data_IF_029196005510
#
_entry.id   IF_029196005510
#
_cell.length_a   1.000
_cell.length_b   1.000
_cell.length_c   1.000
_cell.angle_alpha   90.00
_cell.angle_beta   90.00
_cell.angle_gamma   90.00
#
_symmetry.space_group_name_H-M   'P 1'
#
loop_
_entity.id
_entity.type
_entity.pdbx_description
1 polymer ?
#
# COMPACT_ATOMS: atom_id res chain seq x y z
N UNK A 1 34.29 -46.29 -25.13
CA UNK A 1 33.04 -46.26 -24.00
C UNK A 1 33.15 -46.69 -22.70
N UNK A 2 32.61 -45.39 -21.42
CA UNK A 2 31.26 -44.68 -22.13
C UNK A 2 31.25 -43.27 -21.73
N UNK A 3 31.17 -41.75 -22.65
CA UNK A 3 30.93 -40.77 -21.63
C UNK A 3 30.19 -40.61 -20.63
N UNK A 4 30.36 -39.94 -20.08
CA UNK A 4 29.87 -39.27 -18.27
C UNK A 4 29.21 -38.14 -18.47
N UNK A 5 27.68 -38.15 -19.00
CA UNK A 5 26.80 -36.91 -18.95
C UNK A 5 27.08 -36.05 -18.10
N UNK A 6 27.21 -35.03 -18.83
CA UNK A 6 27.02 -33.42 -17.99
C UNK A 6 25.46 -33.32 -18.24
N UNK A 7 24.74 -33.81 -17.06
CA UNK A 7 23.20 -32.78 -16.96
C UNK A 7 23.94 -31.40 -16.37
N UNK A 8 23.39 -30.74 -17.77
CA UNK A 8 23.63 -29.08 -17.30
C UNK A 8 22.08 -28.70 -16.95
N UNK A 9 22.07 -28.86 -15.53
CA UNK A 9 20.50 -28.63 -14.71
C UNK A 9 20.60 -26.92 -14.67
N UNK A 10 20.25 -26.45 -15.71
CA UNK A 10 19.76 -24.73 -15.62
C UNK A 10 18.23 -24.48 -15.05
N UNK A 11 19.18 -24.19 -14.05
CA UNK A 11 18.29 -23.38 -12.68
C UNK A 11 18.54 -22.04 -13.53
N UNK A 12 17.13 -21.73 -14.03
CA UNK A 12 16.88 -20.11 -14.54
C UNK A 12 15.99 -19.60 -12.86
N UNK A 13 16.92 -19.92 -11.92
CA UNK A 13 16.59 -19.19 -10.82
C UNK A 13 16.48 -17.41 -11.14
N UNK A 14 15.42 -16.87 -11.33
CA UNK A 14 15.06 -15.44 -11.02
C UNK A 14 15.70 -14.90 -9.64
N UNK A 15 16.68 -14.21 -10.10
CA UNK A 15 16.95 -13.15 -8.68
C UNK A 15 16.35 -12.98 -8.30
N UNK A 16 16.48 -13.42 -6.32
CA UNK A 16 15.67 -12.52 -5.48
C UNK A 16 15.35 -11.31 -5.49
N UNK A 17 16.51 -10.51 -5.33
CA UNK A 17 15.99 -8.71 -6.44
C UNK A 17 15.13 -8.63 -7.25
N UNK A 18 15.04 -9.46 -8.38
CA UNK A 18 14.09 -9.42 -9.29
C UNK A 18 12.91 -9.85 -9.34
N UNK A 19 12.36 -10.67 -8.48
CA UNK A 19 11.30 -11.38 -7.92
C UNK A 19 10.32 -10.66 -6.65
N UNK A 20 11.49 -9.68 -5.96
CA UNK A 20 11.07 -8.62 -5.25
C UNK A 20 10.47 -7.41 -6.16
N UNK A 21 11.51 -6.81 -7.33
CA UNK A 21 10.61 -6.30 -7.55
C UNK A 21 9.54 -6.06 -8.42
N UNK A 22 9.61 -7.69 -9.24
CA UNK A 22 8.06 -8.08 -10.00
C UNK A 22 6.45 -8.08 -8.66
N UNK A 23 7.23 -8.27 -7.85
CA UNK A 23 6.12 -8.34 -6.97
C UNK A 23 5.91 -7.27 -6.34
N UNK A 24 6.55 -6.32 -5.67
CA UNK A 24 6.28 -4.83 -5.86
C UNK A 24 4.97 -4.23 -6.89
N UNK A 25 6.06 -4.28 -8.35
CA UNK A 25 4.97 -3.49 -9.49
C UNK A 25 3.47 -4.41 -9.52
N UNK A 26 3.32 -5.41 -9.60
CA UNK A 26 2.11 -6.10 -9.23
C UNK A 26 1.18 -4.94 -7.94
N UNK A 27 2.06 -5.01 -6.97
CA UNK A 27 1.39 -4.76 -5.65
C UNK A 27 0.91 -2.86 -6.38
N UNK A 28 2.03 -2.26 -6.44
CA UNK A 28 1.29 -0.96 -6.75
C UNK A 28 0.24 -0.84 -8.30
N UNK A 29 0.44 -1.88 -8.64
CA UNK A 29 -0.34 -1.73 -10.34
C UNK A 29 -2.23 -1.57 -9.73
N UNK A 30 -2.14 -3.04 -8.63
CA UNK A 30 -3.52 -3.50 -7.98
C UNK A 30 -3.85 -2.08 -6.91
N UNK A 31 -3.11 -1.77 -6.35
CA UNK A 31 -3.53 -0.96 -5.77
C UNK A 31 -3.91 0.47 -5.80
N UNK A 32 -3.16 1.04 -7.60
CA UNK A 32 -3.71 2.36 -8.16
C UNK A 32 -5.10 1.90 -9.32
N UNK A 33 -5.00 0.71 -8.71
CA UNK A 33 -5.97 -0.26 -9.56
C UNK A 33 -6.87 0.16 -8.70
N UNK A 34 -7.71 -0.30 -7.24
CA UNK A 34 -8.10 -0.21 -6.54
C UNK A 34 -8.91 1.02 -6.13
N UNK A 35 -7.47 2.11 -6.28
CA UNK A 35 -8.39 3.60 -6.11
C UNK A 35 -9.23 4.14 -7.34
N UNK A 36 -8.87 3.50 -8.20
CA UNK A 36 -9.95 4.10 -9.69
C UNK A 36 -10.82 3.30 -9.73
N UNK A 37 -11.09 2.09 -8.80
CA UNK A 37 -12.75 2.06 -8.74
C UNK A 37 -13.57 2.15 -7.77
N UNK A 38 -13.59 2.80 -7.01
CA UNK A 38 -13.77 3.92 -5.41
C UNK A 38 -15.10 5.12 -6.14
N UNK A 39 -16.00 4.84 -6.08
CA UNK A 39 -17.09 5.80 -6.37
C UNK A 39 -18.30 5.22 -5.35
N UNK A 40 -18.90 5.70 -4.35
CA UNK A 40 -19.86 5.57 -4.19
C UNK A 40 -20.18 6.92 -2.94
N UNK A 41 -21.81 6.89 -2.56
CA UNK A 41 -21.68 7.27 -1.04
C UNK A 41 -22.09 7.65 -0.02
N UNK A 42 -21.88 8.69 0.67
CA UNK A 42 -20.99 8.87 2.38
C UNK A 42 -21.78 7.84 3.19
N UNK A 43 -21.36 7.05 4.24
CA UNK A 43 -21.61 6.66 5.39
C UNK A 43 -19.85 7.33 6.45
N UNK A 44 -21.10 7.72 7.94
CA UNK A 44 -20.23 8.54 9.16
C UNK A 44 -19.09 7.47 9.84
N UNK A 45 -18.20 6.28 8.91
CA UNK A 45 -17.60 5.35 9.79
C UNK A 45 -16.52 5.81 8.88
N UNK A 46 -15.44 5.01 9.38
CA UNK A 46 -14.10 4.90 8.75
C UNK A 46 -13.37 3.66 8.88
N UNK A 47 -12.87 2.50 7.87
CA UNK A 47 -12.13 1.72 7.90
C UNK A 47 -10.85 1.51 7.88
N UNK A 48 -10.14 0.40 8.40
CA UNK A 48 -8.49 0.10 8.39
C UNK A 48 -8.53 -1.23 7.91
N UNK A 49 -7.55 -1.67 6.74
CA UNK A 49 -7.10 -3.22 6.50
C UNK A 49 -6.33 -3.44 6.44
N UNK A 50 -5.81 -3.79 7.67
CA UNK A 50 -4.66 -4.60 7.78
C UNK A 50 -4.19 -5.60 7.00
N UNK A 51 -2.95 -6.05 5.72
CA UNK A 51 -2.53 -6.30 5.03
C UNK A 51 -1.69 -6.91 5.37
N UNK A 52 -1.11 -8.42 4.78
CA UNK A 52 -0.09 -8.97 5.08
C UNK A 52 0.55 -9.69 3.85
N UNK A 53 1.49 -10.52 3.92
CA UNK A 53 2.23 -10.88 3.13
C UNK A 53 1.59 -12.87 3.30
N UNK A 54 0.80 -13.79 2.04
CA UNK A 54 0.58 -14.88 2.44
C UNK A 54 1.55 -15.55 3.14
N UNK A 55 3.03 -15.32 2.73
CA UNK A 55 4.42 -15.82 2.91
C UNK A 55 4.64 -16.00 4.48
N UNK A 56 4.95 -15.14 5.17
CA UNK A 56 5.47 -14.55 6.12
C UNK A 56 4.55 -13.77 7.11
N UNK A 57 3.69 -13.99 7.96
CA UNK A 57 2.53 -13.49 8.66
C UNK A 57 3.03 -12.68 9.96
N UNK A 58 2.74 -11.41 9.63
CA UNK A 58 2.94 -10.78 11.61
C UNK A 58 1.20 -10.68 11.85
N UNK A 59 0.48 -10.37 11.08
CA UNK A 59 -1.09 -10.16 11.47
C UNK A 59 -1.83 -11.51 11.62
N UNK A 60 -2.77 -11.20 12.35
CA UNK A 60 -3.74 -12.61 12.58
C UNK A 60 -4.98 -12.40 10.84
N UNK A 61 -5.19 -13.94 10.76
CA UNK A 61 -5.99 -13.81 9.81
C UNK A 61 -7.46 -13.91 10.57
N UNK A 62 -8.45 -13.79 9.69
CA UNK A 62 -9.61 -13.52 10.47
C UNK A 62 -10.20 -15.01 10.08
N UNK A 63 -10.34 -15.97 11.32
CA UNK A 63 -11.29 -17.00 11.87
C UNK A 63 -12.18 -17.24 11.55
N UNK A 64 -12.26 -17.92 10.33
CA UNK A 64 -13.61 -18.93 9.88
C UNK A 64 -14.70 -19.14 10.96
N UNK A 65 -14.78 -19.07 11.97
CA UNK A 65 -15.40 -19.50 13.28
C UNK A 65 -15.39 -18.33 13.79
N UNK A 66 -15.22 -17.25 14.25
CA UNK A 66 -15.58 -16.04 14.76
C UNK A 66 -16.71 -15.53 14.59
N UNK A 67 -18.22 -15.80 14.93
CA UNK A 67 -18.87 -14.99 14.94
C UNK A 67 -18.91 -13.38 14.90
N UNK A 68 -18.37 -12.17 14.59
CA UNK A 68 -19.07 -11.09 14.05
C UNK A 68 -18.84 -10.15 16.10
N UNK A 69 -17.33 -10.19 15.92
CA UNK A 69 -17.24 -8.88 16.74
C UNK A 69 -16.42 -8.08 15.79
N UNK A 70 -17.00 -7.69 14.96
CA UNK A 70 -16.24 -5.86 14.32
C UNK A 70 -15.82 -5.01 15.45
N UNK A 71 -15.05 -5.69 16.34
CA UNK A 71 -14.13 -4.46 16.86
C UNK A 71 -13.63 -3.04 16.29
N UNK A 72 -14.12 -2.10 16.96
CA UNK A 72 -13.93 -0.97 16.17
C UNK A 72 -12.39 -0.50 17.06
N UNK A 73 -11.87 -0.32 16.41
CA UNK A 73 -10.18 0.43 16.69
C UNK A 73 -10.60 1.54 16.52
N UNK A 74 -9.92 2.47 17.67
CA UNK A 74 -9.37 4.45 18.27
C UNK A 74 -7.87 4.10 16.87
N UNK A 75 -8.27 5.27 16.49
CA UNK A 75 -6.62 5.98 15.29
C UNK A 75 -5.61 5.92 16.28
N UNK A 76 -5.50 5.95 17.45
CA UNK A 76 -4.49 5.86 18.55
C UNK A 76 -3.70 4.11 18.70
N UNK A 77 -4.91 3.01 18.95
CA UNK A 77 -4.61 1.68 18.68
C UNK A 77 -4.67 1.20 17.72
N UNK A 78 -4.92 2.08 16.43
CA UNK A 78 -4.22 1.70 15.17
C UNK A 78 -2.30 2.00 14.67
N UNK A 79 -2.53 3.35 15.37
CA UNK A 79 -1.16 3.44 15.43
C UNK A 79 -0.12 3.13 16.32
N UNK A 80 -0.21 2.32 17.60
CA UNK A 80 0.22 1.46 18.44
C UNK A 80 0.43 0.65 17.61
N UNK A 81 -0.23 -0.50 17.19
CA UNK A 81 -0.04 -1.46 15.79
C UNK A 81 1.00 -1.58 15.11
N UNK A 82 0.78 -0.14 14.69
CA UNK A 82 2.63 0.23 13.31
C UNK A 82 3.50 0.13 14.34
N UNK A 83 3.53 1.26 15.57
CA UNK A 83 4.98 0.80 16.38
C UNK A 83 5.25 -0.50 17.00
N UNK A 84 4.31 -1.58 16.66
CA UNK A 84 4.60 -2.52 17.59
C UNK A 84 5.27 -3.26 15.92
N UNK A 85 4.40 -2.96 15.03
CA UNK A 85 5.44 -3.65 13.75
C UNK A 85 6.46 -2.99 13.10
N UNK A 86 6.85 -2.15 13.79
CA UNK A 86 8.48 -1.08 13.39
C UNK A 86 9.12 -1.83 14.60
N UNK A 87 8.49 -3.00 15.44
CA UNK A 87 9.68 -3.26 16.73
C UNK A 87 9.69 -2.39 17.53
N UNK A 88 8.71 -1.44 18.01
CA UNK A 88 9.11 -0.78 19.10
C UNK A 88 7.55 -1.41 19.88
N UNK A 89 8.07 -0.97 21.22
CA UNK A 89 7.22 -1.09 22.38
C UNK A 89 5.72 -0.11 22.15
N UNK A 90 4.51 -0.80 22.38
CA UNK A 90 3.23 0.44 22.25
C UNK A 90 3.08 1.14 23.15
N UNK A 91 2.64 2.59 22.66
CA UNK A 91 2.51 3.94 23.84
C UNK A 91 2.00 3.21 25.00
N UNK A 92 2.57 3.85 26.32
CA UNK A 92 2.02 3.71 27.44
C UNK A 92 1.24 3.90 28.16
N UNK A 93 0.73 5.38 27.33
CA UNK A 93 -0.78 5.58 27.30
C UNK A 93 -2.15 4.90 26.62
N UNK A 94 -1.30 3.33 26.31
CA UNK A 94 -2.17 2.50 25.73
C UNK A 94 -2.82 1.89 26.87
N UNK A 95 -4.52 1.57 27.01
CA UNK A 95 -5.43 1.29 27.77
C UNK A 95 -5.51 -0.67 27.23
N UNK A 96 -5.75 -0.58 28.53
CA UNK A 96 -5.37 -2.55 28.45
C UNK A 96 -6.46 -2.63 27.87
N UNK A 97 -8.01 -2.47 27.50
CA UNK A 97 -8.84 -2.39 26.38
C UNK A 97 -7.86 -2.27 24.92
N UNK A 98 -6.95 -1.21 24.84
CA UNK A 98 -6.79 -1.15 23.76
C UNK A 98 -5.46 -2.31 23.19
N UNK A 99 -4.67 -2.58 23.90
CA UNK A 99 -3.57 -3.53 24.21
C UNK A 99 -4.51 -5.02 23.59
N UNK A 100 -5.71 -4.86 24.53
CA UNK A 100 -6.11 -6.33 23.59
C UNK A 100 -6.31 -6.04 22.52
N UNK A 101 -6.71 -4.85 21.85
CA UNK A 101 -7.12 -5.16 20.39
C UNK A 101 -6.23 -5.30 19.29
N UNK A 102 -4.62 -4.88 20.26
CA UNK A 102 -3.58 -5.57 19.48
C UNK A 102 -3.21 -6.84 19.49
N UNK A 103 -3.59 -7.10 20.30
CA UNK A 103 -3.77 -8.96 20.32
C UNK A 103 -4.56 -9.01 19.36
N UNK A 104 -5.96 -8.81 18.77
CA UNK A 104 -6.58 -9.65 18.15
C UNK A 104 -5.77 -9.44 16.54
N UNK A 105 -4.83 -7.84 16.56
CA UNK A 105 -4.75 -7.93 14.65
C UNK A 105 -3.02 -8.60 14.74
N UNK A 106 -2.33 -8.55 15.96
CA UNK A 106 -0.89 -8.75 15.84
C UNK A 106 -0.81 -10.28 16.17
N UNK A 107 0.57 -11.31 15.90
CA UNK A 107 1.18 -12.34 15.94
C UNK A 107 2.19 -12.08 17.25
N UNK A 108 2.38 -12.56 18.35
CA UNK A 108 3.05 -12.48 19.26
C UNK A 108 4.13 -12.65 19.18
N UNK A 109 5.16 -12.23 18.12
CA UNK A 109 6.49 -12.60 17.94
C UNK A 109 7.60 -11.39 18.26
N UNK A 110 7.77 -10.94 19.56
CA UNK A 110 8.93 -9.81 19.88
C UNK A 110 10.49 -9.65 18.80
N UNK A 111 10.33 -11.02 18.33
CA UNK A 111 12.12 -11.00 17.64
C UNK A 111 11.89 -11.12 15.94
N UNK A 112 10.74 -11.10 15.31
CA UNK A 112 10.40 -10.73 13.95
C UNK A 112 9.04 -9.74 13.39
N UNK A 113 9.94 -9.11 12.83
CA UNK A 113 9.22 -7.70 12.54
C UNK A 113 9.68 -7.48 10.91
N UNK A 114 8.30 -6.74 10.53
CA UNK A 114 8.39 -6.42 9.69
C UNK A 114 9.66 -5.40 9.51
N UNK A 115 10.55 -5.07 8.42
CA UNK A 115 11.23 -4.29 8.14
C UNK A 115 10.63 -3.33 7.31
N UNK A 116 9.71 -3.29 6.61
CA UNK A 116 8.94 -2.18 6.03
C UNK A 116 7.66 -2.10 6.52
N UNK A 117 6.82 -0.74 7.26
CA UNK A 117 5.45 -0.59 7.23
C UNK A 117 4.80 0.29 5.89
N UNK A 118 4.15 -0.33 5.44
CA UNK A 118 3.53 0.94 4.42
C UNK A 118 2.36 1.04 4.98
N UNK A 119 1.95 2.26 5.33
CA UNK A 119 0.94 2.99 5.86
C UNK A 119 -0.58 4.49 4.28
N UNK A 120 -1.25 4.35 3.96
CA UNK A 120 -1.47 5.33 2.93
C UNK A 120 -3.30 5.22 3.12
N UNK A 121 -3.18 6.91 3.83
CA UNK A 121 -4.54 7.42 4.02
C UNK A 121 -5.79 7.60 2.47
N UNK A 122 -6.70 7.09 2.79
CA UNK A 122 -7.18 7.25 0.96
C UNK A 122 -8.58 7.64 1.72
N UNK A 123 -8.54 9.42 1.36
CA UNK A 123 -9.77 10.03 1.89
C UNK A 123 -10.42 9.98 0.31
N UNK A 124 -11.91 10.51 0.51
CA UNK A 124 -13.13 10.55 -0.58
C UNK A 124 -13.61 9.28 -1.38
N UNK A 125 -14.10 8.09 -0.38
CA UNK A 125 -13.92 7.22 -0.85
C UNK A 125 -14.99 6.49 -0.12
N UNK A 126 -16.12 5.43 -0.31
CA UNK A 126 -16.62 4.81 0.99
C UNK A 126 -16.27 2.90 1.25
N UNK A 127 -16.43 2.40 1.97
CA UNK A 127 -16.01 1.47 2.84
C UNK A 127 -17.15 0.24 2.25
N UNK A 128 -17.66 0.63 1.09
CA UNK A 128 -18.25 -0.86 0.86
C UNK A 128 -17.96 -0.89 -0.61
N UNK A 129 -17.61 -0.36 -1.29
CA UNK A 129 -16.65 -0.87 -3.09
C UNK A 129 -15.22 -1.33 -2.95
N UNK A 130 -14.35 -1.03 -1.97
CA UNK A 130 -13.08 -1.30 -2.04
C UNK A 130 -12.86 -2.68 -2.08
N UNK A 131 -13.33 -3.38 -1.69
CA UNK A 131 -12.66 -4.80 -1.36
C UNK A 131 -14.10 -5.93 -2.26
N UNK A 132 -14.09 -6.32 -3.53
CA UNK A 132 -14.36 -7.21 -3.84
C UNK A 132 -14.18 -8.49 -2.90
N UNK A 133 -14.76 -9.23 -2.02
CA UNK A 133 -14.20 -10.46 -1.98
C UNK A 133 -12.90 -11.44 -2.51
N UNK A 134 -13.48 -11.05 -3.60
CA UNK A 134 -12.12 -11.64 -4.53
C UNK A 134 -11.26 -11.04 -5.00
N UNK A 135 -11.05 -9.71 -5.14
CA UNK A 135 -9.66 -8.92 -4.84
C UNK A 135 -8.67 -9.60 -4.54
N UNK A 136 -7.40 -10.32 -4.54
CA UNK A 136 -6.68 -11.15 -4.15
C UNK A 136 -6.05 -10.42 -3.22
N UNK A 137 -5.81 -8.62 -3.59
CA UNK A 137 -5.06 -8.01 -2.27
C UNK A 137 -6.03 -7.90 -0.74
N UNK A 138 -6.94 -8.30 -0.86
CA UNK A 138 -8.06 -8.37 0.40
C UNK A 138 -8.42 -9.58 0.87
N UNK A 139 -8.15 -10.62 0.11
CA UNK A 139 -8.22 -12.34 0.42
C UNK A 139 -8.51 -12.11 2.15
N UNK A 140 -7.01 -11.85 2.15
CA UNK A 140 -6.55 -12.16 3.56
C UNK A 140 -6.37 -10.87 5.06
N UNK A 141 -6.98 -9.78 3.65
CA UNK A 141 -6.91 -8.32 5.01
C UNK A 141 -7.92 -8.74 6.19
N UNK A 142 -7.29 -8.32 7.52
CA UNK A 142 -8.09 -8.00 8.66
C UNK A 142 -8.62 -6.36 8.41
N UNK A 143 -9.97 -6.47 8.50
CA UNK A 143 -10.73 -5.40 8.23
C UNK A 143 -11.01 -5.00 9.66
N UNK A 144 -10.69 -3.69 10.07
CA UNK A 144 -11.31 -3.47 11.54
C UNK A 144 -11.82 -1.52 11.10
N UNK A 145 -13.11 -1.28 11.66
CA UNK A 145 -14.02 -0.25 12.07
C UNK A 145 -12.95 0.79 12.59
N UNK A 146 -13.08 2.39 12.39
CA UNK A 146 -12.72 2.61 12.54
C UNK A 146 -13.12 4.09 13.05
N UNK A 147 -13.13 4.56 14.42
CA UNK A 147 -13.93 6.12 14.80
C UNK A 147 -12.78 7.14 14.46
N UNK A 148 -13.79 8.22 13.62
CA UNK A 148 -12.28 9.19 13.05
C UNK A 148 -12.43 10.60 13.89
N UNK A 149 -12.09 10.54 15.21
CA UNK A 149 -12.01 11.33 15.89
C UNK A 149 -11.23 12.36 16.51
N UNK A 150 -9.54 11.79 15.60
CA UNK A 150 -8.77 12.10 15.66
C UNK A 150 -7.61 11.90 15.08
N UNK A 151 -6.59 12.11 14.46
CA UNK A 151 -5.66 11.50 13.28
C UNK A 151 -5.24 10.32 14.30
N UNK A 152 -4.40 9.38 13.47
CA UNK A 152 -3.43 8.24 14.29
C UNK A 152 -1.95 8.99 14.51
N UNK A 153 -1.97 9.38 16.04
CA UNK A 153 -0.62 9.36 16.30
C UNK A 153 0.11 8.42 16.26
N UNK A 154 1.14 8.09 15.73
CA UNK A 154 1.91 7.03 15.71
C UNK A 154 3.41 7.88 16.50
N UNK A 155 3.61 7.29 17.53
CA UNK A 155 4.51 7.59 18.34
C UNK A 155 5.89 6.77 17.84
N UNK A 156 6.63 7.42 17.01
CA UNK A 156 8.18 6.78 17.02
C UNK A 156 9.46 6.89 17.87
N UNK A 157 9.97 6.31 18.10
CA UNK A 157 11.11 6.96 18.80
C UNK A 157 12.00 7.57 17.83
N UNK A 158 13.48 8.30 18.54
CA UNK A 158 14.25 9.19 17.40
C UNK A 158 14.45 8.47 16.21
N UNK A 159 15.33 9.48 14.75
CA UNK A 159 15.30 9.63 13.80
C UNK A 159 16.28 8.65 13.31
N UNK A 160 17.45 7.75 13.77
CA UNK A 160 18.39 7.26 14.29
C UNK A 160 18.08 5.93 13.84
N UNK A 161 16.53 5.09 14.19
CA UNK A 161 16.02 4.00 14.71
C UNK A 161 15.07 3.84 13.48
N UNK A 162 14.51 4.68 13.28
CA UNK A 162 13.05 4.84 12.10
C UNK A 162 13.23 5.58 10.53
N UNK A 163 13.58 4.92 9.84
CA UNK A 163 13.38 6.02 8.10
C UNK A 163 12.25 6.21 7.76
N UNK A 164 11.42 7.26 8.25
CA UNK A 164 10.05 7.87 7.25
C UNK A 164 10.51 8.36 6.39
N UNK A 165 9.44 7.74 5.44
CA UNK A 165 9.69 8.09 3.71
C UNK A 165 8.23 8.46 3.41
N UNK A 166 8.08 9.89 3.30
CA UNK A 166 6.71 10.63 2.61
C UNK A 166 6.29 9.95 1.62
N UNK A 167 5.15 9.75 1.27
CA UNK A 167 4.41 9.68 -0.40
C UNK A 167 3.50 10.83 -0.49
N UNK A 168 3.52 11.95 0.32
CA UNK A 168 2.83 13.19 0.10
C UNK A 168 3.84 14.38 -0.41
N UNK A 169 4.36 13.43 -1.19
CA UNK A 169 5.50 15.10 -2.00
C UNK A 169 4.95 15.46 -3.13
N UNK A 170 4.40 16.58 -3.51
CA UNK A 170 3.89 16.83 -4.98
C UNK A 170 4.76 16.39 -5.88
N UNK A 171 4.55 16.02 -6.80
CA UNK A 171 5.14 16.11 -8.47
C UNK A 171 4.94 17.65 -8.86
N UNK A 172 6.11 17.61 -9.10
CA UNK A 172 6.88 18.74 -9.86
C UNK A 172 5.92 19.05 -11.24
N UNK A 173 5.81 19.86 -12.40
CA UNK A 173 5.96 19.76 -13.78
C UNK A 173 6.09 18.35 -14.09
N UNK A 174 4.72 17.98 -14.97
CA UNK A 174 5.17 16.42 -15.62
C UNK A 174 4.90 16.61 -17.00
N UNK A 175 6.07 15.88 -17.80
CA UNK A 175 6.33 15.76 -19.48
C UNK A 175 5.19 14.81 -20.04
N UNK A 176 4.55 15.14 -21.13
CA UNK A 176 4.06 13.94 -21.91
C UNK A 176 4.67 12.52 -22.11
N UNK A 177 5.96 12.39 -21.80
CA UNK A 177 6.45 11.10 -21.57
C UNK A 177 6.34 10.52 -20.53
N UNK A 178 6.16 11.49 -19.59
CA UNK A 178 6.26 10.43 -18.32
C UNK A 178 4.46 10.12 -17.97
N UNK A 179 3.64 11.13 -18.59
CA UNK A 179 2.35 10.21 -18.54
C UNK A 179 2.26 8.83 -19.73
N UNK A 180 2.80 9.41 -20.45
CA UNK A 180 2.88 8.03 -21.27
C UNK A 180 3.78 6.38 -20.93
N UNK A 181 4.87 6.68 -20.20
CA UNK A 181 5.20 5.63 -19.06
C UNK A 181 4.50 5.49 -17.96
N UNK A 182 4.12 6.11 -17.23
CA UNK A 182 2.73 5.80 -16.20
C UNK A 182 1.68 4.97 -16.56
N UNK A 183 0.65 5.40 -18.19
CA UNK A 183 0.03 4.69 -18.68
C UNK A 183 0.36 3.24 -18.99
N UNK A 184 1.58 3.56 -19.76
CA UNK A 184 2.21 2.05 -20.49
C UNK A 184 2.57 1.39 -19.34
N UNK A 185 2.54 1.48 -17.86
CA UNK A 185 2.83 1.05 -16.42
C UNK A 185 2.02 0.28 -16.36
N UNK A 186 0.86 0.75 -16.40
CA UNK A 186 -0.34 0.39 -15.83
C UNK A 186 -1.29 -0.53 -16.61
N UNK A 187 -0.74 -0.88 -17.90
CA UNK A 187 -1.11 -1.68 -19.15
C UNK A 187 -1.89 -0.52 -19.95
N UNK A 188 -1.86 0.47 -19.73
CA UNK A 188 -2.79 1.66 -20.21
C UNK A 188 -2.13 2.98 -21.49
N UNK A 189 -2.70 3.31 -21.70
CA UNK A 189 -2.42 5.06 -22.93
C UNK A 189 -2.77 5.97 -22.98
N UNK A 190 -1.55 6.77 -23.36
CA UNK A 190 -1.61 8.45 -23.06
C UNK A 190 -1.84 8.51 -24.65
N UNK A 191 -3.01 9.12 -25.23
CA UNK A 191 -2.95 9.88 -26.55
C UNK A 191 -3.15 11.71 -26.21
N UNK A 192 -2.10 12.18 -26.96
CA UNK A 192 -1.61 13.37 -26.63
C UNK A 192 -2.83 14.06 -27.99
N UNK A 193 -2.81 15.35 -27.21
CA UNK A 193 -3.67 16.71 -27.74
C UNK A 193 -2.93 17.34 -29.22
N UNK A 194 -3.46 17.20 -30.47
CA UNK A 194 -2.47 17.57 -31.34
C UNK A 194 -2.70 19.11 -31.46
N UNK A 195 -3.30 19.91 -31.01
CA UNK A 195 -3.59 21.31 -30.37
C UNK A 195 -2.97 21.86 -29.34
N UNK A 196 -3.30 21.37 -28.21
CA UNK A 196 -2.48 21.85 -26.64
C UNK A 196 -1.82 20.59 -25.68
N UNK A 197 -0.54 21.13 -25.44
CA UNK A 197 0.13 20.10 -24.33
C UNK A 197 -0.50 19.40 -23.43
N UNK A 198 -0.32 18.40 -23.32
CA UNK A 198 -0.93 17.92 -22.01
C UNK A 198 -2.30 17.69 -21.63
N UNK A 199 -3.16 17.70 -22.52
CA UNK A 199 -4.82 18.11 -22.79
C UNK A 199 -5.16 16.41 -23.62
N UNK A 200 -3.98 15.69 -23.39
CA UNK A 200 -4.77 14.63 -24.14
C UNK A 200 -5.66 13.61 -22.86
N UNK A 201 -5.68 12.64 -23.75
CA UNK A 201 -6.66 11.37 -22.74
C UNK A 201 -5.64 10.26 -22.81
N UNK A 202 -5.89 10.65 -20.88
CA UNK A 202 -5.05 8.83 -20.20
C UNK A 202 -6.11 8.17 -20.30
N UNK A 203 -6.01 6.54 -20.65
CA UNK A 203 -6.82 5.75 -20.44
C UNK A 203 -5.97 4.60 -19.44
N UNK A 204 -6.49 4.20 -18.61
CA UNK A 204 -6.06 3.37 -17.87
C UNK A 204 -7.28 1.71 -17.55
N UNK A 205 -6.66 0.86 -18.11
CA UNK A 205 -7.40 -0.54 -18.34
C UNK A 205 -7.78 -0.92 -16.34
N UNK A 206 -8.95 -1.56 -16.85
CA UNK A 206 -9.27 -2.19 -15.44
C UNK A 206 -9.52 -3.69 -14.98
N UNK A 207 -9.45 -4.02 -13.82
CA UNK A 207 -9.30 -5.63 -13.40
C UNK A 207 -10.42 -6.22 -14.20
N UNK A 208 -11.83 -5.51 -14.55
CA UNK A 208 -13.20 -5.97 -14.94
C UNK A 208 -13.04 -6.07 -16.71
N UNK A 209 -11.92 -5.53 -17.10
CA UNK A 209 -12.23 -5.45 -18.80
C UNK A 209 -12.38 -4.26 -19.04
N UNK A 210 -12.95 -3.00 -18.49
CA UNK A 210 -13.08 -1.88 -18.60
C UNK A 210 -12.05 -0.74 -18.79
N UNK A 211 -12.08 0.36 -18.92
CA UNK A 211 -10.84 1.57 -19.30
C UNK A 211 -11.40 2.79 -18.10
N UNK A 212 -10.93 3.49 -17.53
CA UNK A 212 -10.84 4.69 -17.13
C UNK A 212 -10.44 5.69 -18.05
N UNK A 213 -11.02 6.69 -18.41
CA UNK A 213 -10.52 7.44 -19.36
C UNK A 213 -10.36 8.78 -18.86
N UNK A 214 -9.26 9.77 -18.46
CA UNK A 214 -9.18 10.81 -17.64
C UNK A 214 -8.74 11.51 -18.67
N UNK A 215 -9.81 12.57 -19.08
CA UNK A 215 -9.51 13.83 -20.02
C UNK A 215 -8.45 14.86 -19.47
N UNK A 216 -7.30 14.68 -19.49
CA UNK A 216 -6.78 16.01 -19.31
C UNK A 216 -7.03 17.60 -19.22
N UNK A 217 -7.60 17.67 -20.17
CA UNK A 217 -8.23 19.07 -20.64
C UNK A 217 -9.59 19.50 -19.64
N UNK A 218 -10.08 18.82 -18.82
CA UNK A 218 -11.37 18.47 -17.45
C UNK A 218 -9.97 18.44 -16.31
N UNK A 219 -10.16 19.74 -15.98
CA UNK A 219 -9.47 20.63 -14.69
C UNK A 219 -10.13 19.36 -13.22
N UNK A 220 -10.62 18.51 -13.28
CA UNK A 220 -11.06 17.19 -12.18
C UNK A 220 -10.67 16.02 -12.42
N UNK A 221 -10.39 15.48 -13.87
CA UNK A 221 -9.67 14.48 -13.97
C UNK A 221 -8.09 15.19 -14.34
N UNK A 222 -7.77 16.12 -14.36
CA UNK A 222 -6.16 16.23 -14.55
C UNK A 222 -5.83 16.17 -12.89
N UNK A 223 -5.96 17.28 -12.29
CA UNK A 223 -6.22 16.86 -10.48
C UNK A 223 -5.99 15.60 -9.82
N UNK A 224 -6.68 14.81 -10.44
CA UNK A 224 -6.73 13.42 -9.92
C UNK A 224 -5.40 12.24 -10.74
N UNK A 225 -5.09 12.66 -11.90
CA UNK A 225 -3.90 12.33 -12.74
C UNK A 225 -3.05 13.05 -11.86
N UNK A 226 -2.60 13.98 -12.05
CA UNK A 226 -1.83 14.57 -11.32
C UNK A 226 -1.22 13.76 -9.68
N UNK A 227 -2.30 13.80 -8.65
CA UNK A 227 -2.33 13.28 -8.00
C UNK A 227 -1.81 11.43 -7.68
N UNK A 228 -2.62 10.64 -8.83
CA UNK A 228 -1.88 9.00 -9.07
C UNK A 228 -0.57 8.97 -9.65
N UNK A 229 -0.23 10.59 -10.85
CA UNK A 229 1.13 10.32 -10.90
C UNK A 229 2.00 10.53 -9.75
N UNK A 230 1.65 12.11 -8.81
CA UNK A 230 2.59 11.62 -7.67
C UNK A 230 2.95 10.45 -6.94
N UNK A 231 1.41 9.93 -6.78
CA UNK A 231 1.31 9.17 -5.91
C UNK A 231 2.72 7.71 -6.50
N UNK A 232 2.06 7.88 -7.34
CA UNK A 232 3.15 6.88 -8.65
C UNK A 232 4.53 6.53 -8.13
N UNK A 233 4.85 8.06 -8.67
CA UNK A 233 6.37 8.67 -8.17
C UNK A 233 6.60 8.63 -6.96
N UNK A 234 6.04 8.61 -5.61
CA UNK A 234 6.43 8.34 -4.64
C UNK A 234 6.79 7.24 -4.68
N UNK A 235 6.00 6.07 -4.90
CA UNK A 235 5.91 4.77 -4.07
C UNK A 235 7.07 3.98 -5.01
N UNK A 236 7.66 4.81 -6.32
CA UNK A 236 8.84 4.04 -6.55
C UNK A 236 10.09 4.60 -6.14
N UNK A 237 9.85 5.51 -5.81
CA UNK A 237 11.11 6.50 -4.74
C UNK A 237 11.00 5.65 -3.66
N UNK A 238 10.12 5.49 -2.84
CA UNK A 238 9.96 4.68 -1.61
C UNK A 238 10.61 3.28 -1.93
N UNK A 239 10.24 2.80 -3.14
CA UNK A 239 11.02 0.98 -3.69
C UNK A 239 12.74 1.25 -3.70
N UNK A 240 12.72 2.37 -4.00
CA UNK A 240 14.41 2.50 -4.58
C UNK A 240 15.07 2.69 -2.92
N UNK A 241 14.72 3.42 -2.15
CA UNK A 241 14.80 4.31 -0.77
C UNK A 241 15.40 2.77 -0.14
N UNK A 242 13.98 1.55 -0.39
CA UNK A 242 14.30 0.37 0.54
C UNK A 242 14.80 -0.50 0.17
N UNK A 243 15.25 -0.71 -1.37
CA UNK A 243 16.50 -1.53 -1.76
C UNK A 243 17.90 -0.65 -1.24
N UNK A 244 17.99 0.56 -1.31
CA UNK A 244 19.19 1.08 -0.81
C UNK A 244 19.98 1.14 0.64
N UNK A 245 18.56 1.33 1.74
CA UNK A 245 18.58 1.06 2.43
C UNK A 245 18.60 -0.36 3.38
N UNK A 246 18.48 -1.33 2.57
CA UNK A 246 18.85 -2.87 2.74
C UNK A 246 20.18 -3.46 2.55
N UNK A 247 20.86 -2.66 1.99
CA UNK A 247 22.00 -2.90 1.94
C UNK A 247 23.15 -1.72 2.89
N UNK A 248 22.46 -1.09 3.43
CA UNK A 248 23.19 -0.68 4.90
C UNK A 248 23.60 -1.45 5.88
N UNK A 249 24.49 -1.02 6.50
CA UNK A 249 25.14 -2.00 7.83
C UNK A 249 23.82 -1.45 8.86
N UNK A 250 23.69 -0.37 9.06
CA UNK A 250 22.42 -0.13 10.15
C UNK A 250 21.55 -0.05 9.20
N UNK A 251 20.36 -1.44 9.36
CA UNK A 251 18.81 -1.44 9.00
C UNK A 251 18.24 -0.94 9.51
N UNK A 252 17.49 0.08 9.70
CA UNK A 252 16.42 0.58 10.58
C UNK A 252 15.45 0.38 9.61
N UNK A 253 13.87 0.66 10.85
CA UNK A 253 12.52 0.04 10.33
C UNK A 253 12.39 0.77 9.68
N UNK A 254 11.47 0.61 8.68
CA UNK A 254 11.09 1.92 7.57
C UNK A 254 9.70 1.80 8.11
N UNK A 255 9.43 3.18 7.82
CA UNK A 255 7.78 3.91 7.54
C UNK A 255 7.66 4.53 6.71
N UNK A 256 6.68 3.54 5.51
CA UNK A 256 6.29 4.58 4.23
C UNK A 256 5.06 4.91 4.54
N UNK A 257 4.78 6.20 4.46
CA UNK A 257 3.87 6.65 4.62
C UNK A 257 3.02 7.73 3.82
N UNK A 258 1.37 8.04 3.53
CA UNK A 258 1.03 9.32 3.05
C UNK A 258 -0.29 9.06 3.16
N UNK A 259 -0.90 10.21 2.21
CA UNK A 259 -2.23 10.57 2.16
C UNK A 259 -2.56 10.34 0.78
N UNK A 260 -3.99 9.95 0.15
CA UNK A 260 -4.58 10.09 -1.06
C UNK A 260 -5.59 10.75 -1.18
N UNK A 261 -6.17 11.59 -1.74
CA UNK A 261 -8.06 12.12 -1.59
C UNK A 261 -8.44 11.29 -3.09
N UNK A 262 -9.10 10.77 -2.94
CA UNK A 262 -9.99 10.14 -4.32
C UNK A 262 -11.01 11.32 -4.93
N UNK A 263 -11.21 10.80 -5.71
CA UNK A 263 -12.36 12.03 -6.60
C UNK A 263 -13.17 12.41 -5.92
N UNK A 264 -13.43 13.39 -5.40
CA UNK A 264 -14.97 13.98 -4.31
C UNK A 264 -15.69 14.29 -5.58
N UNK A 265 -16.81 13.47 -6.25
CA UNK A 265 -18.02 13.73 -6.80
C UNK A 265 -19.26 14.26 -5.73
N UNK A 266 -19.12 15.46 -5.31
CA UNK A 266 -19.88 15.96 -4.26
C UNK A 266 -20.05 15.05 -2.75
N UNK A 267 -19.67 15.79 -1.48
CA UNK A 267 -19.93 15.08 -0.36
C UNK A 267 -19.02 14.34 0.14
N UNK A 268 -18.40 15.21 1.24
CA UNK A 268 -17.07 14.70 1.73
C UNK A 268 -17.19 13.30 2.82
N UNK A 269 -16.03 12.68 2.66
CA UNK A 269 -15.56 11.77 3.81
C UNK A 269 -13.72 11.48 3.80
N UNK A 270 -13.16 10.65 4.65
CA UNK A 270 -12.02 10.46 4.95
C UNK A 270 -11.90 8.81 5.29
N UNK A 271 -11.19 8.16 4.69
CA UNK A 271 -10.96 6.80 4.71
C UNK A 271 -9.19 6.62 5.73
N UNK A 272 -8.81 6.48 6.66
CA UNK A 272 -7.38 5.81 6.64
C UNK A 272 -7.10 4.49 6.34
N UNK A 273 -6.33 4.38 5.06
CA UNK A 273 -6.14 2.34 4.56
C UNK A 273 -4.68 2.58 5.07
N UNK A 274 -4.32 1.77 6.28
CA UNK A 274 -3.33 1.05 6.30
C UNK A 274 -3.05 -0.07 5.57
N UNK A 275 -2.35 0.34 4.61
CA UNK A 275 -1.73 -1.06 3.63
C UNK A 275 -0.26 -1.31 4.09
N UNK A 276 -0.60 -2.01 5.67
CA UNK A 276 0.87 -2.63 5.53
C UNK A 276 1.20 -3.63 4.44
N UNK A 277 2.58 -3.78 4.12
CA UNK A 277 2.76 -5.59 3.58
C UNK A 277 4.32 -5.34 4.13
N UNK A 278 4.47 -6.30 4.76
CA UNK A 278 5.85 -7.22 4.90
C UNK A 278 6.58 -7.54 3.66
N UNK A 279 8.03 -7.17 3.40
CA UNK A 279 8.44 -8.23 2.33
C UNK A 279 9.72 -8.00 3.22
N UNK A 280 10.64 -9.49 3.03
CA UNK A 280 11.94 -9.91 3.80
C UNK A 280 12.29 -11.12 4.72
N UNK A 281 11.63 -12.09 4.52
CA UNK A 281 12.96 -12.95 4.86
C UNK A 281 12.42 -14.36 3.93
N UNK A 282 13.24 -14.29 2.65
CA UNK A 282 13.13 -15.66 1.98
C UNK A 282 14.81 -16.37 2.70
N UNK A 283 14.47 -17.87 3.09
CA UNK A 283 15.10 -18.76 3.64
C UNK A 283 16.53 -18.12 3.37
N UNK A 284 17.43 -17.94 4.38
CA UNK A 284 18.93 -18.24 4.42
C UNK A 284 19.04 -19.81 3.84
N UNK A 285 19.19 -20.08 2.87
CA UNK A 285 19.44 -21.49 2.87
C UNK A 285 21.37 -21.83 3.51
N UNK A 286 20.86 -22.53 5.20
CA UNK A 286 21.88 -22.93 5.66
C UNK A 286 21.39 -24.96 5.46
#
# INVERSE_FOLDING_TARGET
MCPRDRETTTQIGLSPSLVHFLTMKIFHLFLISSLLFSFSRAEDTGSVFFIDSSTHQFLRTQSTGDVAQSQSMLLHEVGAAVSVLLGFAPPTTLSAAGSSKLNEVLIPNPFDRPRAVFLLEVTGIDDPLVVDPKNALFINALKRSVDLGSRADIQLPDEEEVSVISLDEPLGDYTEEEINDFASWLGGSYVTDATEPLQGVLTIPLANGDNVNLHMSKKVHREFASKLLALSHNIRKAMKMHADLSQTLHRPAELIMGSFDAIKHDAALRIPLMLHKCWLEGPLLG
#
